data_IF_404878842001
#
_entry.id   IF_404878842001
#
_cell.length_a   1.000
_cell.length_b   1.000
_cell.length_c   1.000
_cell.angle_alpha   90.00
_cell.angle_beta   90.00
_cell.angle_gamma   90.00
#
_symmetry.space_group_name_H-M   'P 1'
#
loop_
_entity.id
_entity.type
_entity.pdbx_description
1 polymer ?
#
# COMPACT_ATOMS: atom_id res chain seq x y z
N UNK A 1 -4.04 17.37 8.87
CA UNK A 1 -4.55 18.08 8.23
C UNK A 1 -5.64 16.78 7.57
N UNK A 2 -5.43 15.56 6.68
CA UNK A 2 -6.10 14.56 6.36
C UNK A 2 -6.82 14.36 6.86
N UNK A 3 -6.69 14.11 8.50
CA UNK A 3 -7.62 13.11 9.54
C UNK A 3 -8.85 14.15 9.43
N UNK A 4 -8.46 16.01 10.16
CA UNK A 4 -9.46 16.50 9.98
C UNK A 4 -10.39 16.59 8.66
N UNK A 5 -9.97 16.77 7.63
CA UNK A 5 -10.92 16.51 6.63
C UNK A 5 -11.72 15.26 6.26
N UNK A 6 -10.97 14.00 7.05
CA UNK A 6 -11.70 12.60 7.52
C UNK A 6 -13.21 13.01 8.22
N UNK A 7 -12.88 13.70 9.10
CA UNK A 7 -13.55 13.76 10.44
C UNK A 7 -14.65 14.74 9.32
N UNK A 8 -14.52 15.68 8.89
CA UNK A 8 -15.59 16.72 8.58
C UNK A 8 -16.24 15.74 7.78
N UNK A 9 -15.62 14.65 6.57
CA UNK A 9 -16.68 14.48 5.60
C UNK A 9 -17.72 13.33 6.13
N UNK A 10 -17.10 12.14 7.80
CA UNK A 10 -17.50 11.60 8.46
C UNK A 10 -19.23 11.75 8.97
N UNK A 11 -18.50 13.28 9.80
CA UNK A 11 -20.03 13.93 10.38
C UNK A 11 -20.58 14.28 9.91
N UNK A 12 -20.43 14.89 8.34
CA UNK A 12 -22.07 15.75 7.56
C UNK A 12 -22.99 14.54 7.75
N UNK A 13 -24.07 14.84 7.90
CA UNK A 13 -25.57 14.20 7.91
C UNK A 13 -26.03 14.12 6.91
N UNK A 14 -26.00 14.52 5.62
CA UNK A 14 -26.11 14.39 4.41
C UNK A 14 -26.19 13.45 3.86
N UNK A 15 -25.04 12.88 3.64
CA UNK A 15 -23.85 11.73 3.12
C UNK A 15 -23.21 10.49 4.12
N UNK A 16 -23.61 9.55 3.20
CA UNK A 16 -22.32 8.62 3.87
C UNK A 16 -21.07 8.85 3.68
N UNK A 17 -20.22 8.37 4.57
CA UNK A 17 -18.86 8.57 4.16
C UNK A 17 -17.76 6.81 4.59
N UNK A 18 -17.09 6.92 3.23
CA UNK A 18 -16.40 5.41 3.43
C UNK A 18 -14.96 6.26 3.30
N UNK A 19 -14.27 5.74 4.47
CA UNK A 19 -12.76 6.30 4.06
C UNK A 19 -12.16 5.13 3.56
N UNK A 20 -10.76 5.22 2.85
CA UNK A 20 -10.47 4.05 2.13
C UNK A 20 -8.84 4.80 2.36
N UNK A 21 -7.80 4.10 2.88
CA UNK A 21 -6.71 4.70 2.84
C UNK A 21 -5.77 3.72 2.05
N UNK A 22 -5.26 4.27 1.41
CA UNK A 22 -4.52 3.39 0.14
C UNK A 22 -2.87 3.28 0.91
N UNK A 23 -1.99 2.04 0.57
CA UNK A 23 -0.86 2.09 0.57
C UNK A 23 -0.11 2.72 -0.62
N UNK A 24 1.16 2.56 -0.41
CA UNK A 24 2.03 2.84 -1.95
C UNK A 24 1.59 2.71 -2.96
N UNK A 25 0.79 3.03 -3.96
CA UNK A 25 0.02 2.44 -5.28
C UNK A 25 1.45 2.21 -6.60
N UNK A 26 1.25 1.04 -6.80
CA UNK A 26 2.13 0.04 -7.80
C UNK A 26 1.12 -0.13 -8.76
N UNK A 27 1.37 -0.30 -9.92
CA UNK A 27 0.89 -0.97 -11.47
C UNK A 27 1.76 -1.65 -12.07
N UNK A 28 1.39 -2.26 -13.26
CA UNK A 28 1.87 -2.77 -14.34
C UNK A 28 3.10 -2.18 -15.07
N UNK A 29 3.32 -0.44 -14.80
CA UNK A 29 4.11 0.62 -15.78
C UNK A 29 4.80 1.52 -14.74
N UNK A 30 4.00 1.35 -13.73
CA UNK A 30 4.69 2.24 -12.41
C UNK A 30 4.65 1.88 -11.27
N UNK A 31 5.96 1.45 -10.49
CA UNK A 31 6.45 1.10 -9.46
C UNK A 31 8.14 2.32 -9.26
N UNK A 32 7.97 1.88 -7.69
CA UNK A 32 9.20 3.18 -7.12
C UNK A 32 10.29 2.86 -7.44
N UNK A 33 10.63 1.45 -7.79
CA UNK A 33 12.24 1.04 -7.94
C UNK A 33 12.52 1.84 -9.10
N UNK A 34 12.01 1.99 -9.92
CA UNK A 34 12.71 3.16 -11.30
C UNK A 34 13.34 4.02 -10.90
N UNK A 35 12.99 5.01 -9.72
CA UNK A 35 13.12 5.46 -8.92
C UNK A 35 14.74 5.71 -8.31
N UNK A 36 14.69 4.30 -7.65
CA UNK A 36 15.57 3.79 -6.42
C UNK A 36 17.14 2.81 -7.56
N UNK A 37 16.69 2.49 -8.59
CA UNK A 37 17.62 1.49 -9.48
C UNK A 37 18.97 2.08 -9.13
N UNK A 38 20.05 1.56 -9.17
CA UNK A 38 21.48 2.15 -8.85
C UNK A 38 21.99 2.79 -7.84
N UNK A 39 20.84 3.02 -7.28
CA UNK A 39 21.40 4.13 -5.90
C UNK A 39 21.78 3.06 -4.95
N UNK A 40 22.87 4.17 -4.44
CA UNK A 40 23.94 3.71 -3.09
C UNK A 40 23.21 3.77 -1.95
N UNK A 41 23.82 2.98 -0.83
CA UNK A 41 23.71 2.80 0.56
C UNK A 41 22.13 3.83 0.96
N UNK A 42 21.29 3.11 0.53
CA UNK A 42 20.11 3.56 0.85
C UNK A 42 19.65 3.34 2.12
N UNK A 43 18.59 4.45 2.99
CA UNK A 43 18.74 3.58 4.63
C UNK A 43 16.96 2.62 4.80
N UNK A 44 16.77 2.01 5.57
CA UNK A 44 15.93 1.70 6.25
C UNK A 44 15.66 -0.04 5.58
N UNK A 45 16.77 -0.38 5.12
CA UNK A 45 16.76 -1.92 4.79
C UNK A 45 15.52 -2.73 4.98
N UNK A 46 15.77 -2.86 6.62
CA UNK A 46 14.64 -3.54 7.19
C UNK A 46 12.94 -3.34 7.63
N UNK A 47 12.61 -1.96 6.79
CA UNK A 47 11.71 -1.45 7.18
C UNK A 47 10.73 -1.92 6.43
N UNK A 48 9.30 -2.45 6.28
CA UNK A 48 8.15 -3.67 5.97
C UNK A 48 8.09 -2.20 4.18
N UNK A 49 7.81 -3.14 3.52
CA UNK A 49 6.73 -2.48 2.22
C UNK A 49 5.19 -2.57 2.99
N UNK A 50 4.54 -1.25 2.65
CA UNK A 50 3.30 -1.40 2.08
C UNK A 50 2.30 -0.15 1.26
N UNK A 51 2.61 -1.39 0.30
CA UNK A 51 1.93 -1.06 -1.28
C UNK A 51 0.87 -1.86 -1.19
N UNK A 52 0.47 -1.44 -2.57
CA UNK A 52 -0.92 -2.08 -3.22
C UNK A 52 -1.04 -1.77 -4.26
N UNK A 53 -1.41 -2.68 -5.16
CA UNK A 53 -1.56 -2.49 -6.92
C UNK A 53 -2.73 -1.88 -7.19
N UNK A 54 -2.83 -1.27 -8.31
CA UNK A 54 -4.06 -0.31 -8.82
C UNK A 54 -5.18 -1.74 -9.40
N UNK A 55 -4.65 -2.88 -9.47
CA UNK A 55 -5.90 -3.75 -9.27
C UNK A 55 -6.96 -3.81 -8.35
N UNK A 56 -6.06 -4.14 -7.42
CA UNK A 56 -6.67 -3.88 -5.82
C UNK A 56 -7.60 -2.87 -5.48
N UNK A 57 -6.69 -1.74 -6.09
CA UNK A 57 -7.83 -0.27 -5.61
C UNK A 57 -9.13 -0.54 -6.41
N UNK A 58 -9.00 -0.80 -7.53
CA UNK A 58 -10.63 -1.06 -8.25
C UNK A 58 -11.10 -2.02 -7.85
N UNK A 59 -10.77 -3.26 -7.74
CA UNK A 59 -11.21 -4.23 -6.94
C UNK A 59 -12.29 -3.93 -5.44
N UNK A 60 -11.50 -3.22 -4.48
CA UNK A 60 -11.74 -2.90 -3.27
C UNK A 60 -12.93 -1.76 -3.56
N UNK A 61 -12.54 -0.58 -4.36
CA UNK A 61 -13.58 0.35 -4.65
C UNK A 61 -15.08 -0.58 -5.25
N UNK A 62 -14.74 -1.64 -6.27
CA UNK A 62 -16.27 -1.99 -7.15
C UNK A 62 -16.67 -2.65 -5.76
N UNK A 63 -16.05 -3.93 -4.50
CA UNK A 63 -16.78 -4.20 -3.54
C UNK A 63 -17.57 -3.26 -2.43
N UNK A 64 -16.83 -2.48 -1.94
CA UNK A 64 -17.67 -1.58 -1.55
C UNK A 64 -18.65 -1.08 -1.94
N UNK A 65 -18.89 -0.55 -3.03
CA UNK A 65 -20.29 0.05 -3.84
C UNK A 65 -21.45 -1.07 -4.02
N UNK A 66 -20.41 -2.54 -4.50
CA UNK A 66 -21.51 -3.49 -4.76
C UNK A 66 -22.32 -4.01 -3.37
N UNK A 67 -21.55 -4.12 -2.35
CA UNK A 67 -21.71 -4.33 -0.82
C UNK A 67 -22.51 -2.78 -0.20
N UNK A 68 -22.54 -2.16 -0.79
CA UNK A 68 -23.17 -0.96 -0.09
C UNK A 68 -22.73 -0.43 1.58
N UNK A 69 -21.74 -0.47 1.28
CA UNK A 69 -20.59 -0.61 2.60
C UNK A 69 -20.04 0.52 2.93
N UNK A 70 -20.91 1.77 3.21
CA UNK A 70 -20.64 2.59 4.17
C UNK A 70 -20.47 3.03 5.52
N UNK A 71 -20.07 4.52 5.53
CA UNK A 71 -19.35 4.72 7.13
C UNK A 71 -18.73 3.82 7.88
N UNK A 72 -17.37 3.49 6.70
CA UNK A 72 -16.09 2.85 7.05
C UNK A 72 -14.84 3.32 6.88
N UNK A 73 -13.92 2.76 7.68
CA UNK A 73 -13.09 3.19 7.51
C UNK A 73 -11.71 1.84 7.51
N UNK A 74 -11.05 2.01 6.27
CA UNK A 74 -9.96 1.04 5.92
C UNK A 74 -8.93 1.10 5.55
N UNK A 75 -8.26 0.59 6.03
CA UNK A 75 -6.78 0.34 4.93
C UNK A 75 -6.72 -0.27 4.11
N UNK A 76 -6.23 0.35 3.05
CA UNK A 76 -6.14 -0.62 1.81
C UNK A 76 -4.60 -0.82 1.52
N UNK A 77 -3.86 -2.25 2.07
CA UNK A 77 -2.65 -2.26 1.67
C UNK A 77 -2.93 -4.07 1.49
N UNK A 78 -1.48 -3.99 0.29
CA UNK A 78 -1.74 -5.64 0.40
C UNK A 78 -0.94 -6.37 1.44
N UNK A 79 -1.12 -7.45 2.06
CA UNK A 79 -1.01 -8.55 3.03
C UNK A 79 0.69 -9.02 2.48
N UNK A 80 0.96 -8.42 1.82
CA UNK A 80 2.47 -8.52 1.24
C UNK A 80 3.24 -7.57 1.74
N UNK A 81 4.01 -8.02 2.72
CA UNK A 81 5.21 -7.12 3.59
C UNK A 81 6.47 -7.68 3.90
N UNK A 82 7.14 -7.43 2.58
CA UNK A 82 8.69 -7.89 2.42
C UNK A 82 9.24 -6.89 3.13
N UNK A 83 10.70 -6.75 3.18
CA UNK A 83 11.34 -5.76 3.57
C UNK A 83 11.73 -5.02 2.10
N UNK A 84 11.86 -3.68 2.52
CA UNK A 84 12.53 -2.62 1.22
C UNK A 84 13.74 -3.26 0.60
N UNK A 85 14.55 -4.15 1.53
CA UNK A 85 16.33 -4.25 0.76
C UNK A 85 15.51 -5.62 -0.32
N UNK A 86 14.61 -6.40 0.25
CA UNK A 86 14.08 -7.75 -0.44
C UNK A 86 13.13 -7.52 -1.55
N UNK A 87 12.14 -6.17 -1.17
CA UNK A 87 11.77 -5.55 -2.71
C UNK A 87 11.83 -5.34 -3.38
N UNK A 88 13.16 -4.29 -3.46
CA UNK A 88 13.68 -3.56 -4.62
C UNK A 88 14.60 -4.33 -5.45
N UNK A 89 15.46 -4.90 -4.22
CA UNK A 89 16.03 -6.08 -5.52
C UNK A 89 15.86 -7.21 -5.86
N UNK A 90 14.40 -7.43 -5.96
CA UNK A 90 13.51 -8.78 -6.25
C UNK A 90 13.32 -7.76 -7.63
N UNK A 91 12.21 -6.82 -7.18
CA UNK A 91 11.73 -5.84 -8.78
C UNK A 91 12.93 -4.99 -9.28
N UNK A 92 13.95 -4.85 -8.89
CA UNK A 92 14.93 -4.49 -10.04
C UNK A 92 15.22 -5.47 -11.17
N UNK A 93 15.41 -6.79 -10.37
CA UNK A 93 15.71 -7.95 -10.70
C UNK A 93 14.65 -8.05 -12.38
N UNK A 94 13.10 -8.51 -11.53
CA UNK A 94 11.96 -8.26 -12.61
C UNK A 94 12.15 -6.99 -13.75
N UNK A 95 12.64 -6.15 -14.03
CA UNK A 95 12.22 -5.40 -14.71
C UNK A 95 13.75 -4.73 -15.26
N UNK A 96 14.69 -5.94 -14.92
CA UNK A 96 15.80 -5.75 -15.84
C UNK A 96 16.59 -4.34 -15.66
N UNK A 97 16.94 -3.52 -14.25
CA UNK A 97 16.93 -2.43 -13.64
C UNK A 97 18.37 -3.03 -12.94
N UNK A 98 19.26 -2.04 -12.74
CA UNK A 98 20.22 -2.49 -11.58
C UNK A 98 19.91 -2.59 -9.93
N UNK A 99 20.09 -3.11 -9.51
CA UNK A 99 19.40 -3.22 -7.99
C UNK A 99 20.29 -2.21 -6.82
N UNK A 100 19.23 -1.62 -6.23
CA UNK A 100 19.94 -0.71 -4.92
C UNK A 100 20.97 -1.45 -4.33
N UNK A 101 21.28 -1.03 -3.58
CA UNK A 101 22.23 -0.87 -2.41
C UNK A 101 21.84 -0.84 -1.08
N UNK A 102 21.89 -1.27 -0.07
CA UNK A 102 21.08 -0.27 1.38
C UNK A 102 22.16 -0.32 2.08
N UNK A 103 22.21 0.19 2.99
CA UNK A 103 23.14 0.51 4.53
C UNK A 103 22.66 -0.62 5.67
N UNK A 104 23.41 -1.20 5.43
CA UNK A 104 23.41 -2.89 6.32
C UNK A 104 23.56 -2.13 7.89
N UNK A 105 24.08 -1.30 8.32
CA UNK A 105 23.83 -0.81 9.70
C UNK A 105 22.74 0.33 10.18
N UNK A 106 21.73 0.52 9.06
CA UNK A 106 20.12 1.32 8.94
C UNK A 106 19.58 0.00 9.41
N UNK A 107 18.89 0.75 10.80
CA UNK A 107 17.97 -0.37 11.29
C UNK A 107 16.28 0.60 10.83
N UNK A 108 15.75 -0.79 10.16
CA UNK A 108 14.63 -0.24 9.30
C UNK A 108 13.85 0.05 10.48
N UNK A 109 13.06 1.55 10.53
CA UNK A 109 12.09 1.90 11.33
C UNK A 109 10.46 1.81 10.42
N UNK A 110 10.08 1.52 10.53
CA UNK A 110 8.39 1.20 9.74
C UNK A 110 7.55 0.29 10.12
N UNK A 111 6.12 0.87 10.05
CA UNK A 111 5.01 0.12 10.51
C UNK A 111 4.33 -0.59 9.32
N UNK A 112 3.80 -2.00 9.92
CA UNK A 112 3.07 -3.03 9.09
C UNK A 112 1.90 -2.39 9.68
N UNK A 113 1.19 -2.51 8.09
CA UNK A 113 0.14 -1.84 8.12
C UNK A 113 -1.12 -2.54 7.55
N UNK A 114 -2.23 -3.69 8.63
CA UNK A 114 -2.88 -4.63 8.33
C UNK A 114 -3.93 -3.88 7.90
N UNK A 115 -4.83 -4.74 6.58
CA UNK A 115 -5.78 -4.83 5.89
C UNK A 115 -6.98 -5.56 6.52
N UNK A 116 -6.50 -6.15 7.77
CA UNK A 116 -7.24 -7.36 7.95
C UNK A 116 -8.84 -6.65 8.14
N UNK A 117 -9.04 -5.72 9.01
CA UNK A 117 -10.72 -5.19 8.77
C UNK A 117 -11.04 -5.10 7.68
N UNK A 118 -10.84 -4.86 6.21
CA UNK A 118 -10.84 -4.58 4.70
C UNK A 118 -11.35 -6.37 4.72
N UNK A 119 -10.33 -6.73 4.59
CA UNK A 119 -10.42 -8.37 4.23
C UNK A 119 -11.78 -9.30 4.76
N UNK A 120 -11.76 -8.91 6.12
CA UNK A 120 -12.89 -9.68 6.89
C UNK A 120 -13.96 -8.97 6.44
N UNK A 121 -14.04 -7.33 6.40
CA UNK A 121 -15.77 -7.06 6.11
C UNK A 121 -16.54 -7.19 4.89
N UNK A 122 -15.35 -6.44 3.69
CA UNK A 122 -15.30 -6.67 2.55
C UNK A 122 -15.42 -8.20 1.83
N UNK A 123 -15.06 -9.35 2.35
CA UNK A 123 -14.81 -10.45 2.05
C UNK A 123 -13.96 -10.71 0.58
N UNK A 124 -12.60 -9.56 1.04
CA UNK A 124 -11.69 -9.24 -0.40
C UNK A 124 -10.70 -10.27 -0.42
N UNK A 125 -10.18 -10.62 -1.40
CA UNK A 125 -8.95 -11.46 -1.72
C UNK A 125 -8.29 -10.76 -2.88
N UNK A 126 -7.55 -10.45 -2.17
CA UNK A 126 -6.11 -9.69 -2.74
C UNK A 126 -5.46 -10.31 -4.37
N UNK A 127 -5.58 -10.04 -5.70
CA UNK A 127 -5.46 -10.84 -6.95
C UNK A 127 -3.91 -10.15 -7.32
N UNK A 128 -3.38 -8.97 -6.59
CA UNK A 128 -1.89 -9.08 -7.00
C UNK A 128 -1.00 -8.36 -6.10
N UNK A 129 -0.15 -9.34 -6.72
CA UNK A 129 0.99 -9.57 -5.42
C UNK A 129 2.47 -8.15 -5.91
N UNK A 130 2.18 -6.91 -5.23
CA UNK A 130 2.80 -5.62 -5.46
C UNK A 130 4.13 -5.76 -6.14
#
# INVERSE_FOLDING_TARGET
QLVIVEQLLQNNPHFQTTILRFGGLVGTDRNPVRFLAGKENLPNAKAPINFIHQADCIGIIQKIIGLNCWNETFNAVSPYHPTREEYYTKKALEWQLIAPTFDPTSSGTGKRISSDKLQTILKYTFVETP
#
